data_IF_102006690315
#
_entry.id   IF_102006690315
#
_cell.length_a   1.000
_cell.length_b   1.000
_cell.length_c   1.000
_cell.angle_alpha   90.00
_cell.angle_beta   90.00
_cell.angle_gamma   90.00
#
_symmetry.space_group_name_H-M   'P 1'
#
loop_
_entity.id
_entity.type
_entity.pdbx_description
1 polymer ?
#
# COMPACT_ATOMS: atom_id res chain seq x y z
N UNK A 1 -8.37 -18.15 -7.94
CA UNK A 1 -8.41 -17.80 -6.54
C UNK A 1 -8.19 -16.56 -6.23
N UNK A 2 -8.99 -15.10 -6.18
CA UNK A 2 -8.52 -14.11 -5.75
C UNK A 2 -8.17 -14.13 -4.01
N UNK A 3 -6.40 -13.42 -4.13
CA UNK A 3 -5.61 -13.75 -2.88
C UNK A 3 -5.88 -12.05 -2.21
N UNK A 4 -7.09 -12.10 -1.35
CA UNK A 4 -7.36 -11.06 -0.47
C UNK A 4 -6.67 -10.72 0.37
N UNK A 5 -5.48 -9.64 1.08
CA UNK A 5 -4.82 -9.39 1.81
C UNK A 5 -5.21 -8.41 2.86
N UNK A 6 -4.53 -8.21 4.20
CA UNK A 6 -4.85 -7.05 4.83
C UNK A 6 -3.75 -6.07 4.94
N UNK A 7 -4.22 -4.61 4.41
CA UNK A 7 -3.90 -3.65 4.43
C UNK A 7 -2.84 -3.22 5.81
N UNK A 8 -1.64 -3.05 5.47
CA UNK A 8 -0.48 -2.60 6.47
C UNK A 8 -0.76 -1.41 6.92
N UNK A 9 -1.79 -0.76 6.34
CA UNK A 9 -1.59 1.04 6.49
C UNK A 9 -3.44 0.93 7.40
N UNK A 10 -4.50 0.25 6.97
CA UNK A 10 -5.68 0.41 7.21
C UNK A 10 -6.28 -0.60 8.16
N UNK A 11 -5.83 -1.76 7.74
CA UNK A 11 -5.98 -3.63 8.17
C UNK A 11 -7.69 -3.54 7.59
N UNK A 12 -7.59 -2.66 6.29
CA UNK A 12 -8.79 -3.70 5.59
C UNK A 12 -8.39 -4.76 4.47
N UNK A 13 -9.86 -6.12 5.09
CA UNK A 13 -9.24 -6.74 3.74
C UNK A 13 -9.66 -6.51 2.70
N UNK A 14 -9.25 -6.35 1.37
CA UNK A 14 -8.91 -6.22 -0.13
C UNK A 14 -8.11 -6.51 -1.08
N UNK A 15 -7.98 -6.07 -2.08
CA UNK A 15 -7.29 -6.47 -3.55
C UNK A 15 -6.21 -5.39 -2.41
N UNK A 16 -4.83 -5.99 -3.00
CA UNK A 16 -3.69 -6.15 -2.31
C UNK A 16 -2.67 -5.18 -3.25
N UNK A 17 -1.36 -3.86 -3.15
CA UNK A 17 -1.22 -3.40 -3.87
C UNK A 17 0.45 -3.59 -3.14
N UNK A 18 1.39 -3.90 -3.88
CA UNK A 18 2.84 -3.70 -3.37
C UNK A 18 3.38 -2.52 -3.88
N UNK A 19 3.32 -1.51 -2.49
CA UNK A 19 4.52 -0.57 -2.35
C UNK A 19 5.80 -0.36 -3.08
N UNK A 20 6.43 0.28 -4.34
CA UNK A 20 7.65 0.05 -5.37
C UNK A 20 8.23 0.70 -4.30
N UNK A 21 8.42 1.60 -3.34
CA UNK A 21 9.06 1.80 -2.25
C UNK A 21 9.35 1.46 -1.14
N UNK A 22 8.80 1.00 -0.50
CA UNK A 22 9.01 -0.18 1.10
C UNK A 22 8.86 -1.04 1.12
N UNK A 23 7.72 -1.86 -0.13
CA UNK A 23 7.34 -2.98 0.07
C UNK A 23 5.97 -3.90 0.53
N UNK A 24 5.68 -2.44 1.05
CA UNK A 24 4.25 -2.89 2.18
C UNK A 24 3.11 -3.05 1.29
N UNK A 25 2.33 -4.38 1.41
CA UNK A 25 1.18 -4.80 1.20
C UNK A 25 -0.44 -3.45 1.32
N UNK A 26 -0.71 -2.92 0.45
CA UNK A 26 -1.93 -1.99 1.04
C UNK A 26 -2.97 -1.65 -0.19
N UNK A 27 -4.12 -1.60 0.48
CA UNK A 27 -5.55 -1.84 -0.79
C UNK A 27 -5.38 -0.22 -1.53
N UNK A 28 -6.42 -0.24 -2.36
CA UNK A 28 -6.44 0.29 -3.68
C UNK A 28 -6.54 1.92 -3.15
N UNK A 29 -7.16 2.15 -2.10
CA UNK A 29 -7.31 3.54 -1.13
C UNK A 29 -6.12 3.47 -0.55
N UNK A 30 -5.55 3.12 -0.29
CA UNK A 30 -3.98 3.48 0.66
C UNK A 30 -3.24 3.38 -0.59
N UNK A 31 -2.93 3.06 -1.60
CA UNK A 31 -2.21 3.22 -2.72
C UNK A 31 -2.10 4.00 -3.65
N UNK A 32 -1.20 4.80 -4.10
CA UNK A 32 -1.13 6.07 -4.79
C UNK A 32 -0.65 5.49 -5.97
N UNK A 33 -1.46 4.93 -7.25
CA UNK A 33 -1.26 4.45 -9.04
C UNK A 33 -0.72 5.75 -9.61
N UNK A 34 -0.48 6.56 -9.63
CA UNK A 34 0.32 7.60 -10.44
C UNK A 34 1.97 8.03 -9.96
N UNK A 35 2.26 6.85 -8.60
CA UNK A 35 3.26 7.13 -8.13
C UNK A 35 3.91 5.69 -7.79
N UNK A 36 3.14 4.35 -7.99
CA UNK A 36 3.48 3.17 -7.65
C UNK A 36 3.35 3.15 -6.09
N UNK A 37 3.26 3.51 -4.99
CA UNK A 37 3.77 3.74 -3.64
C UNK A 37 2.52 3.88 -2.88
N UNK A 38 2.74 3.83 -1.85
CA UNK A 38 1.46 3.83 -0.33
C UNK A 38 1.36 5.24 0.07
N UNK A 39 0.31 5.73 0.54
CA UNK A 39 0.14 6.95 1.13
C UNK A 39 1.34 7.41 2.18
N UNK A 40 1.65 6.25 2.97
CA UNK A 40 2.81 6.69 3.71
C UNK A 40 3.80 7.14 2.73
N UNK A 41 4.83 5.91 2.04
CA UNK A 41 5.75 6.87 1.37
C UNK A 41 5.59 7.75 0.52
N UNK A 42 4.16 8.51 0.05
CA UNK A 42 3.82 9.59 -0.45
C UNK A 42 4.08 10.99 -0.09
N UNK A 43 3.73 11.02 1.97
CA UNK A 43 3.69 11.74 2.97
C UNK A 43 5.17 11.36 2.99
N UNK A 44 6.37 11.00 3.29
CA UNK A 44 7.81 11.16 3.50
C UNK A 44 7.28 10.50 4.95
N UNK A 45 6.65 9.50 5.40
CA UNK A 45 6.73 8.96 6.89
C UNK A 45 7.63 7.82 6.96
N UNK A 46 8.46 7.39 6.01
CA UNK A 46 9.68 6.59 5.75
C UNK A 46 10.63 7.25 5.53
N UNK A 47 11.32 7.53 6.51
CA UNK A 47 12.69 7.39 6.99
C UNK A 47 13.57 6.78 6.50
N UNK A 48 14.63 6.75 5.92
CA UNK A 48 15.38 5.44 5.82
C UNK A 48 16.11 5.22 7.15
#
# INVERSE_FOLDING_TARGET
MEVRGLCSICGSIAKMHTCSLCGSLVCSRCFQPKQGICKRCQKGLIAP
#
